data_IF_138743055206
#
_entry.id   IF_138743055206
#
_cell.length_a   1.000
_cell.length_b   1.000
_cell.length_c   1.000
_cell.angle_alpha   90.00
_cell.angle_beta   90.00
_cell.angle_gamma   90.00
#
_symmetry.space_group_name_H-M   'P 1'
#
loop_
_entity.id
_entity.type
_entity.pdbx_description
1 polymer ?
#
# COMPACT_ATOMS: atom_id res chain seq x y z
N UNK A 1 -0.87 -24.82 -22.13
CA UNK A 1 -0.91 -24.05 -21.20
C UNK A 1 -2.25 -24.03 -21.03
N UNK A 2 -2.79 -24.52 -20.23
CA UNK A 2 -4.54 -24.83 -20.07
C UNK A 2 -5.09 -23.47 -19.21
N UNK A 3 -6.48 -23.05 -19.54
CA UNK A 3 -6.71 -21.50 -19.23
C UNK A 3 -6.61 -20.79 -18.10
N UNK A 4 -6.57 -22.32 -16.94
CA UNK A 4 -6.53 -22.03 -15.74
C UNK A 4 -5.42 -21.93 -15.09
N UNK A 5 -4.07 -22.50 -15.65
CA UNK A 5 -3.09 -22.23 -15.40
C UNK A 5 -2.74 -20.68 -15.87
N UNK A 6 -2.46 -20.33 -16.85
CA UNK A 6 -2.99 -18.76 -17.31
C UNK A 6 -3.22 -17.66 -16.39
N UNK A 7 -4.60 -18.51 -15.71
CA UNK A 7 -5.48 -16.79 -15.03
C UNK A 7 -4.29 -17.06 -13.74
N UNK A 8 -4.43 -18.24 -12.83
CA UNK A 8 -3.69 -18.04 -11.73
C UNK A 8 -2.40 -17.34 -11.58
N UNK A 9 -1.73 -17.38 -13.26
CA UNK A 9 -0.46 -16.80 -13.25
C UNK A 9 -0.67 -15.48 -13.32
N UNK A 10 -1.38 -14.65 -14.29
CA UNK A 10 -1.94 -13.06 -14.46
C UNK A 10 -2.71 -12.40 -12.94
N UNK A 11 -3.15 -13.71 -12.14
CA UNK A 11 -3.85 -13.06 -10.99
C UNK A 11 -2.28 -12.99 -9.82
N UNK A 12 -1.53 -13.82 -10.02
CA UNK A 12 -0.30 -13.54 -8.87
C UNK A 12 0.73 -12.34 -9.45
N UNK A 13 0.68 -12.35 -10.62
CA UNK A 13 1.72 -10.84 -10.96
C UNK A 13 1.21 -9.74 -10.62
N UNK A 14 -0.63 -9.62 -10.73
CA UNK A 14 -1.16 -8.69 -10.21
C UNK A 14 -0.46 -8.48 -9.12
N UNK A 15 -0.85 -9.41 -8.18
CA UNK A 15 -0.70 -8.88 -6.81
C UNK A 15 0.65 -8.89 -6.20
N UNK A 16 1.85 -9.24 -7.20
CA UNK A 16 2.74 -9.09 -6.81
C UNK A 16 3.05 -7.31 -7.36
N UNK A 17 2.53 -6.87 -8.68
CA UNK A 17 2.81 -5.55 -9.39
C UNK A 17 2.25 -4.83 -8.21
N UNK A 18 1.05 -5.09 -7.47
CA UNK A 18 0.32 -4.29 -6.65
C UNK A 18 1.33 -3.76 -5.24
N UNK A 19 1.56 -5.21 -4.46
CA UNK A 19 2.73 -5.33 -3.69
C UNK A 19 3.33 -4.27 -3.85
N UNK A 20 4.42 -4.70 -4.74
CA UNK A 20 5.66 -3.76 -5.51
C UNK A 20 5.38 -1.97 -5.87
N UNK A 21 4.20 -1.44 -5.83
CA UNK A 21 3.64 -0.96 -5.96
C UNK A 21 3.91 0.72 -4.40
N UNK A 22 3.82 0.04 -3.54
CA UNK A 22 4.31 0.41 -2.12
C UNK A 22 5.82 0.65 -1.94
N UNK A 23 6.36 -0.22 -2.05
CA UNK A 23 7.82 0.17 -1.96
C UNK A 23 8.45 1.19 -2.78
N UNK A 24 8.25 0.99 -3.74
CA UNK A 24 8.12 2.46 -5.12
C UNK A 24 7.83 3.21 -4.88
N UNK A 25 6.26 3.47 -3.88
CA UNK A 25 6.05 5.24 -3.52
C UNK A 25 6.56 5.30 -2.09
N UNK A 26 7.02 4.48 -1.65
CA UNK A 26 8.14 4.62 -0.03
C UNK A 26 9.46 5.25 -0.20
N UNK A 27 9.95 4.72 -1.15
CA UNK A 27 11.09 5.18 -1.42
C UNK A 27 11.46 6.64 -2.43
N UNK A 28 10.36 6.73 -3.29
CA UNK A 28 10.06 8.20 -3.64
C UNK A 28 9.58 8.99 -2.49
N UNK A 29 9.36 8.76 -1.91
CA UNK A 29 8.32 9.37 -0.63
C UNK A 29 9.69 9.72 -0.07
N UNK A 30 10.83 9.23 0.43
CA UNK A 30 12.27 9.09 1.11
C UNK A 30 12.73 9.65 0.25
N UNK A 31 13.04 9.79 -0.98
CA UNK A 31 13.94 10.71 -1.83
C UNK A 31 13.54 11.67 -2.07
N UNK A 32 12.46 12.01 -2.59
CA UNK A 32 11.28 13.69 -2.61
C UNK A 32 11.17 14.31 -1.37
N UNK A 33 11.27 13.92 -0.31
CA UNK A 33 11.22 14.23 0.97
C UNK A 33 9.82 15.20 0.64
N UNK A 34 8.83 15.50 -0.74
CA UNK A 34 7.97 16.04 -0.34
C UNK A 34 6.54 15.33 -0.53
N UNK A 35 5.07 15.77 -0.22
CA UNK A 35 3.69 15.16 -0.68
C UNK A 35 2.98 15.30 -1.19
N UNK A 36 3.82 16.15 -2.79
CA UNK A 36 3.06 16.72 -3.79
C UNK A 36 2.45 15.39 -4.68
N UNK A 37 1.26 15.23 -5.30
CA UNK A 37 0.91 14.19 -6.20
C UNK A 37 0.69 12.52 -5.39
N UNK A 38 0.60 12.99 -3.49
CA UNK A 38 0.07 11.73 -2.93
C UNK A 38 -1.50 12.35 -2.56
N UNK A 39 -2.27 11.15 -2.21
CA UNK A 39 -3.47 11.27 -1.43
C UNK A 39 -3.55 10.63 -0.53
N UNK A 40 -3.24 11.54 0.91
CA UNK A 40 -3.37 10.41 1.95
C UNK A 40 -5.17 9.81 2.28
N UNK A 41 -6.01 10.25 1.66
CA UNK A 41 -7.42 9.63 1.92
C UNK A 41 -7.35 8.44 0.52
N UNK A 42 -6.63 8.59 -0.26
CA UNK A 42 -6.64 7.41 -0.71
C UNK A 42 -5.99 6.14 -0.16
N UNK A 43 -4.70 7.00 0.84
CA UNK A 43 -3.50 5.75 1.22
C UNK A 43 -4.78 5.04 2.10
N UNK A 44 -5.83 5.87 3.42
CA UNK A 44 -6.13 5.39 4.11
C UNK A 44 -7.61 4.77 4.22
N UNK A 45 -8.11 4.85 2.80
CA UNK A 45 -9.38 3.90 2.09
C UNK A 45 -8.57 2.83 1.96
N UNK A 46 -7.09 2.67 1.25
CA UNK A 46 -6.92 1.15 0.98
C UNK A 46 -6.43 0.45 2.10
N UNK A 47 -5.45 1.34 3.19
CA UNK A 47 -5.83 0.62 4.23
C UNK A 47 -6.82 -0.01 5.25
N UNK A 48 -7.70 1.13 5.21
CA UNK A 48 -9.00 0.58 5.66
C UNK A 48 -9.73 -0.90 4.93
N UNK A 49 -9.70 -0.55 3.19
CA UNK A 49 -10.18 -1.71 2.57
C UNK A 49 -9.16 -3.10 2.82
N UNK A 50 -7.80 -2.75 3.26
CA UNK A 50 -7.57 -4.12 3.86
C UNK A 50 -7.50 -5.00 5.06
N UNK A 51 -7.85 -3.80 6.06
CA UNK A 51 -8.39 -3.80 7.52
C UNK A 51 -9.71 -5.17 6.99
N UNK A 52 -10.47 -4.58 6.49
CA UNK A 52 -12.05 -5.37 6.27
C UNK A 52 -11.89 -6.22 5.42
N UNK A 53 -10.59 -6.59 4.56
CA UNK A 53 -11.06 -7.81 3.87
C UNK A 53 -10.20 -8.42 4.50
N UNK A 54 -9.22 -8.52 5.59
CA UNK A 54 -8.25 -9.22 6.24
C UNK A 54 -9.56 -9.76 7.63
N UNK A 55 -10.03 -9.17 8.01
CA UNK A 55 -11.62 -8.98 8.67
C UNK A 55 -12.25 -10.31 8.62
N UNK A 56 -12.71 -9.53 7.13
CA UNK A 56 -13.73 -10.82 6.14
C UNK A 56 -13.11 -12.63 6.33
N UNK A 57 -11.63 -12.56 6.14
CA UNK A 57 -11.22 -13.49 5.71
C UNK A 57 -10.83 -14.77 7.25
N UNK A 58 -10.46 -14.13 8.29
CA UNK A 58 -10.85 -14.03 9.70
C UNK A 58 -12.11 -14.71 10.22
N UNK A 59 -12.81 -14.46 9.68
CA UNK A 59 -14.35 -14.56 9.87
C UNK A 59 -15.09 -15.61 8.56
N UNK A 60 -14.34 -15.89 7.83
CA UNK A 60 -14.55 -17.07 6.88
C UNK A 60 -13.33 -18.52 6.93
N UNK A 61 -12.53 -17.83 7.79
CA UNK A 61 -11.53 -19.09 8.05
C UNK A 61 -11.20 -19.41 6.70
N UNK A 62 -10.77 -18.50 5.91
CA UNK A 62 -9.75 -18.71 3.95
C UNK A 62 -8.78 -18.50 4.02
N UNK A 63 -7.44 -19.27 4.36
CA UNK A 63 -6.37 -18.80 4.07
C UNK A 63 -6.01 -19.13 2.68
N UNK A 64 -5.85 -18.06 2.07
CA UNK A 64 -5.55 -18.35 0.56
C UNK A 64 -4.16 -16.96 0.12
N UNK A 65 -3.51 -16.85 -1.18
CA UNK A 65 -2.53 -16.14 -1.28
C UNK A 65 -2.69 -14.93 -0.93
N UNK A 66 -4.33 -14.43 -1.19
CA UNK A 66 -4.11 -12.94 -1.02
C UNK A 66 -4.20 -12.53 0.66
N UNK A 67 -5.00 -13.50 1.12
CA UNK A 67 -4.47 -13.18 2.93
C UNK A 67 -3.41 -12.99 3.53
N UNK A 68 -2.70 -13.90 2.63
CA UNK A 68 -1.27 -13.64 3.30
C UNK A 68 -0.43 -12.15 2.99
N UNK A 69 -0.96 -11.76 1.60
CA UNK A 69 -0.64 -10.50 1.20
C UNK A 69 -1.15 -9.42 1.22
N UNK A 70 -2.09 -9.29 2.71
CA UNK A 70 -2.97 -8.42 3.32
C UNK A 70 -1.83 -7.70 4.13
N UNK A 71 -1.03 -8.81 5.35
CA UNK A 71 0.04 -8.47 6.31
C UNK A 71 1.11 -7.05 5.61
N UNK A 72 1.48 -7.90 4.54
CA UNK A 72 2.54 -6.58 3.64
C UNK A 72 2.11 -4.95 3.13
N UNK A 73 0.78 -5.26 2.75
CA UNK A 73 0.24 -4.34 2.00
C UNK A 73 -0.03 -3.47 3.29
N UNK A 74 -0.68 -4.09 4.68
CA UNK A 74 -1.39 -3.24 5.52
C UNK A 74 0.27 -2.53 5.96
N UNK A 75 0.82 -3.12 6.08
CA UNK A 75 2.26 -2.38 7.06
C UNK A 75 2.86 -1.52 6.45
N UNK A 76 3.16 -1.76 4.74
CA UNK A 76 3.60 -1.02 3.57
C UNK A 76 2.74 0.48 3.58
N UNK A 77 1.19 0.11 3.32
CA UNK A 77 0.64 0.99 3.18
C UNK A 77 0.78 2.29 4.53
N UNK A 78 0.65 1.84 5.55
CA UNK A 78 0.89 2.49 6.93
C UNK A 78 2.15 3.26 7.09
N UNK A 79 3.22 2.64 6.73
CA UNK A 79 4.76 3.22 7.07
C UNK A 79 4.48 4.51 5.47
N UNK A 80 3.63 3.97 4.16
CA UNK A 80 3.56 5.19 3.07
C UNK A 80 2.90 6.38 4.07
N UNK A 81 1.91 6.55 4.77
CA UNK A 81 1.54 7.28 5.54
C UNK A 81 1.90 7.75 6.48
N UNK A 82 2.61 7.34 7.36
CA UNK A 82 3.14 7.95 8.37
C UNK A 82 4.67 8.65 7.72
N UNK A 83 5.32 8.12 6.75
CA UNK A 83 6.05 9.22 5.86
C UNK A 83 5.79 10.08 5.40
N UNK A 84 4.40 10.12 4.94
CA UNK A 84 3.39 11.11 4.36
C UNK A 84 3.62 12.29 5.41
N UNK A 85 3.12 12.12 6.82
CA UNK A 85 3.07 13.13 7.53
C UNK A 85 4.67 13.27 7.91
N UNK A 86 5.08 12.69 7.97
CA UNK A 86 6.56 13.26 7.93
C UNK A 86 7.32 14.28 7.44
N UNK A 87 6.94 13.93 6.13
CA UNK A 87 7.42 15.02 4.65
C UNK A 87 6.41 15.62 5.25
N UNK A 88 4.84 16.07 5.18
CA UNK A 88 4.28 17.42 5.47
C UNK A 88 4.84 18.05 6.36
N UNK A 89 5.10 18.00 7.48
CA UNK A 89 5.66 18.37 8.73
C UNK A 89 7.43 19.09 8.03
N UNK A 90 8.33 18.78 7.10
CA UNK A 90 9.23 18.99 6.85
C UNK A 90 9.20 20.05 5.36
N UNK A 91 7.84 20.28 5.11
CA UNK A 91 7.60 21.30 4.03
C UNK A 91 6.89 22.20 4.66
N UNK A 92 5.86 21.92 5.20
CA UNK A 92 5.68 22.78 6.79
C UNK A 92 6.59 23.91 7.17
N UNK A 93 7.64 23.42 7.97
CA UNK A 93 8.61 23.96 8.28
C UNK A 93 9.22 24.76 7.16
N UNK A 94 9.86 24.36 6.36
CA UNK A 94 10.33 25.32 5.19
C UNK A 94 9.35 26.62 4.28
N UNK A 95 8.15 26.27 4.87
CA UNK A 95 7.44 27.19 4.21
C UNK A 95 7.10 28.29 5.58
N UNK A 96 7.45 28.01 6.53
CA UNK A 96 7.52 28.99 8.12
C UNK A 96 8.81 30.12 8.01
N UNK A 97 10.03 29.48 6.70
CA UNK A 97 11.01 30.10 6.85
C UNK A 97 11.83 31.39 5.36
N UNK A 98 10.73 31.39 5.18
CA UNK A 98 10.72 32.60 3.70
C UNK A 98 9.38 33.72 4.58
#
# INVERSE_FOLDING_TARGET
>A
MTTAAAASLLEGIMIICFGLSWPLSIARSIKSKSTKGKSLLFMCFIAFGYVCGLVSKFMTHTYNLAFWFYFPNIVMVSTDICLYFRNKKIEASAETAE
#
